data_IF_452487837104
#
_entry.id   IF_452487837104
#
_cell.length_a   1.000
_cell.length_b   1.000
_cell.length_c   1.000
_cell.angle_alpha   90.00
_cell.angle_beta   90.00
_cell.angle_gamma   90.00
#
_symmetry.space_group_name_H-M   'P 1'
#
loop_
_entity.id
_entity.type
_entity.pdbx_description
1 polymer ?
#
# COMPACT_ATOMS: atom_id res chain seq x y z
N UNK A 1 -25.42 -6.78 -5.43
CA UNK A 1 -24.20 -6.19 -4.91
C UNK A 1 -24.62 -6.95 -3.46
N UNK A 2 -23.26 -7.52 -2.47
CA UNK A 2 -23.07 -7.82 -1.53
C UNK A 2 -22.49 -7.01 -0.46
N UNK A 3 -22.70 -6.47 0.53
CA UNK A 3 -22.08 -5.98 1.37
C UNK A 3 -22.07 -6.68 2.76
N UNK A 4 -21.12 -6.81 3.02
CA UNK A 4 -20.83 -7.50 4.63
C UNK A 4 -19.32 -6.94 5.35
N UNK A 5 -19.28 -7.60 6.64
CA UNK A 5 -18.27 -7.04 7.70
C UNK A 5 -17.26 -7.99 7.91
N UNK A 6 -16.16 -7.95 7.68
CA UNK A 6 -15.22 -9.74 7.99
C UNK A 6 -15.31 -9.98 9.47
N UNK A 7 -15.79 -9.23 10.63
CA UNK A 7 -16.15 -9.90 12.15
C UNK A 7 -17.44 -10.60 11.61
N UNK A 8 -18.17 -10.69 10.87
CA UNK A 8 -19.74 -11.29 10.57
C UNK A 8 -19.75 -12.50 9.79
N UNK A 9 -18.80 -12.15 8.26
CA UNK A 9 -18.68 -12.80 7.09
C UNK A 9 -16.97 -13.03 6.94
N UNK A 10 -16.25 -13.69 7.55
CA UNK A 10 -14.47 -13.84 7.62
C UNK A 10 -14.53 -14.66 6.52
N UNK A 11 -13.15 -14.33 5.86
CA UNK A 11 -12.61 -14.73 4.65
C UNK A 11 -12.77 -16.44 4.20
N UNK A 12 -12.22 -17.09 4.99
CA UNK A 12 -12.91 -18.42 4.67
C UNK A 12 -14.00 -18.70 4.21
N UNK A 13 -15.18 -17.94 5.18
CA UNK A 13 -16.37 -18.31 4.75
C UNK A 13 -16.71 -17.53 3.65
N UNK A 14 -16.12 -16.41 3.34
CA UNK A 14 -16.52 -15.72 2.19
C UNK A 14 -15.59 -16.66 0.69
N UNK A 15 -14.57 -17.21 0.50
CA UNK A 15 -13.97 -17.69 0.38
C UNK A 15 -15.11 -19.24 -0.41
N UNK A 16 -15.63 -19.59 0.54
CA UNK A 16 -16.06 -21.12 0.15
C UNK A 16 -17.44 -20.78 0.02
N UNK A 17 -18.17 -19.91 0.15
CA UNK A 17 -19.32 -19.34 -0.56
C UNK A 17 -19.31 -18.93 -1.67
N UNK A 18 -18.39 -18.29 -2.09
CA UNK A 18 -17.99 -17.58 -3.37
C UNK A 18 -17.63 -18.82 -4.41
N UNK A 19 -17.00 -20.05 -3.68
CA UNK A 19 -16.68 -21.34 -4.46
C UNK A 19 -17.51 -22.18 -4.70
N UNK A 20 -18.68 -22.22 -3.91
CA UNK A 20 -19.80 -23.37 -3.39
C UNK A 20 -21.27 -22.27 -4.18
N UNK A 21 -21.19 -21.45 -4.30
CA UNK A 21 -22.72 -20.65 -5.19
C UNK A 21 -21.93 -20.30 -6.65
N UNK A 22 -20.64 -20.49 -6.89
CA UNK A 22 -20.16 -20.14 -8.13
C UNK A 22 -20.31 -18.89 -8.69
N UNK A 23 -20.32 -17.66 -8.04
CA UNK A 23 -20.32 -16.49 -8.08
C UNK A 23 -18.75 -15.60 -8.80
N UNK A 24 -19.35 -15.02 -9.65
CA UNK A 24 -18.45 -14.20 -10.38
C UNK A 24 -18.50 -12.66 -10.32
N UNK A 25 -17.63 -12.00 -10.20
CA UNK A 25 -17.45 -10.64 -10.00
C UNK A 25 -16.02 -10.10 -9.42
N UNK A 26 -16.53 -9.20 -8.47
CA UNK A 26 -15.51 -7.95 -7.93
C UNK A 26 -15.66 -8.02 -6.69
N UNK A 27 -14.43 -8.38 -5.61
CA UNK A 27 -14.84 -8.38 -4.17
C UNK A 27 -13.67 -7.34 -4.04
N UNK A 28 -14.45 -6.31 -3.52
CA UNK A 28 -13.53 -5.13 -2.71
C UNK A 28 -13.56 -5.72 -1.63
N UNK A 29 -12.66 -5.09 -0.56
CA UNK A 29 -12.15 -5.49 0.84
C UNK A 29 -11.14 -4.17 1.30
N UNK A 30 -12.02 -3.48 2.29
CA UNK A 30 -11.65 -2.23 2.86
C UNK A 30 -11.13 -2.96 4.42
N UNK A 31 -9.97 -2.86 4.56
CA UNK A 31 -9.20 -3.43 6.01
C UNK A 31 -8.56 -2.26 6.64
N UNK A 32 -9.03 -0.99 6.45
CA UNK A 32 -8.32 0.12 7.01
C UNK A 32 -7.84 1.35 6.23
N UNK A 33 -6.33 1.81 6.71
CA UNK A 33 -6.03 3.13 6.15
C UNK A 33 -5.16 2.74 5.11
N UNK A 34 -5.48 2.40 4.05
CA UNK A 34 -4.84 2.17 2.65
C UNK A 34 -5.81 2.27 1.21
N UNK A 35 -5.38 1.72 0.42
CA UNK A 35 -6.16 2.03 -0.89
C UNK A 35 -6.91 0.37 -0.26
N UNK A 36 -8.29 0.27 -0.95
CA UNK A 36 -9.05 -1.21 -0.93
C UNK A 36 -8.01 -1.62 -2.02
N UNK A 37 -8.64 -3.01 -1.47
CA UNK A 37 -7.46 -4.06 -1.74
C UNK A 37 -8.87 -5.12 -3.06
N UNK A 38 -8.57 -5.23 -4.22
CA UNK A 38 -9.54 -6.06 -4.94
C UNK A 38 -9.26 -7.23 -5.52
N UNK A 39 -10.07 -8.22 -5.93
CA UNK A 39 -10.42 -9.36 -6.55
C UNK A 39 -11.39 -9.68 -7.39
N UNK A 40 -10.86 -10.12 -8.76
CA UNK A 40 -11.88 -10.31 -9.64
C UNK A 40 -12.01 -12.54 -9.81
N UNK A 41 -13.15 -12.37 -9.64
CA UNK A 41 -13.46 -13.50 -9.46
C UNK A 41 -14.19 -14.37 -10.20
N UNK A 42 -14.12 -15.62 -11.18
CA UNK A 42 -14.30 -16.38 -12.17
C UNK A 42 -14.73 -17.77 -11.58
N UNK A 43 -15.92 -18.45 -12.16
CA UNK A 43 -15.64 -19.73 -12.07
C UNK A 43 -14.73 -20.36 -10.82
N UNK A 44 -14.86 -20.06 -9.59
CA UNK A 44 -14.30 -20.21 -8.49
C UNK A 44 -12.72 -20.21 -8.64
N UNK A 45 -12.63 -19.20 -8.95
CA UNK A 45 -10.84 -19.25 -9.57
C UNK A 45 -10.71 -17.46 -9.34
N UNK A 46 -9.81 -17.09 -8.66
CA UNK A 46 -9.06 -15.17 -8.59
C UNK A 46 -8.29 -15.25 -9.74
N UNK A 47 -9.10 -14.42 -10.76
CA UNK A 47 -8.05 -13.92 -12.20
C UNK A 47 -7.76 -13.03 -12.42
N UNK A 48 -7.84 -11.92 -11.21
CA UNK A 48 -7.21 -10.92 -11.36
C UNK A 48 -6.95 -10.43 -10.03
N UNK A 49 -6.20 -10.00 -9.29
CA UNK A 49 -5.59 -9.06 -8.22
C UNK A 49 -5.93 -7.74 -8.39
N UNK A 50 -5.70 -6.80 -6.69
CA UNK A 50 -5.12 -5.20 -7.07
C UNK A 50 -3.81 -5.67 -7.40
N UNK A 51 -3.22 -4.59 -7.43
CA UNK A 51 -1.58 -4.67 -7.88
C UNK A 51 -0.53 -4.30 -6.37
N UNK A 52 0.14 -5.03 -5.85
CA UNK A 52 0.98 -4.93 -4.99
C UNK A 52 1.01 -3.18 -5.21
N UNK A 53 0.90 -2.40 -3.70
CA UNK A 53 1.20 -0.83 -4.01
C UNK A 53 2.48 -0.67 -4.73
N UNK A 54 2.65 -0.03 -5.43
CA UNK A 54 3.67 0.13 -5.94
C UNK A 54 5.22 0.37 -5.06
N UNK A 55 6.04 -0.55 -5.19
CA UNK A 55 7.37 0.07 -4.42
C UNK A 55 7.95 1.32 -5.47
N UNK A 56 8.55 1.88 -4.77
CA UNK A 56 9.37 3.23 -5.22
C UNK A 56 10.81 2.09 -5.44
N UNK A 57 11.20 1.69 -6.44
CA UNK A 57 12.34 0.79 -6.14
C UNK A 57 13.42 2.04 -5.71
N UNK A 58 12.87 2.49 -5.22
CA UNK A 58 14.31 3.04 -3.89
C UNK A 58 14.27 2.89 -2.76
N UNK A 59 13.26 2.19 -2.39
CA UNK A 59 13.20 1.01 -1.01
C UNK A 59 14.00 0.23 -0.73
N UNK A 60 14.14 -0.59 -1.84
CA UNK A 60 14.98 -1.96 -1.62
C UNK A 60 16.81 -0.76 -2.15
N UNK A 61 16.89 -0.09 -2.79
CA UNK A 61 17.79 0.94 -2.64
C UNK A 61 18.29 1.49 -1.48
N UNK A 62 17.33 1.85 -0.43
CA UNK A 62 17.45 1.95 0.71
C UNK A 62 17.72 1.33 1.43
N UNK A 63 17.37 0.34 1.64
CA UNK A 63 17.28 -1.16 2.12
C UNK A 63 19.03 -1.68 1.86
N UNK A 64 19.75 -1.69 1.28
CA UNK A 64 21.28 -1.38 0.86
C UNK A 64 21.32 -3.11 0.13
N UNK A 65 20.02 -3.46 -0.86
CA UNK A 65 19.40 -4.44 -1.50
C UNK A 65 18.72 -4.04 -2.26
N UNK A 66 19.16 -5.21 -3.50
CA UNK A 66 18.39 -4.73 -4.44
C UNK A 66 18.76 -6.15 -5.39
N UNK A 67 17.18 -6.63 -5.46
CA UNK A 67 17.57 -8.32 -6.68
C UNK A 67 17.03 -8.23 -8.17
N UNK A 68 17.61 -9.05 -8.61
CA UNK A 68 17.87 -8.94 -10.20
C UNK A 68 16.07 -9.34 -10.99
N UNK A 69 15.36 -10.11 -10.05
CA UNK A 69 14.30 -9.91 -10.80
C UNK A 69 13.80 -9.23 -10.95
N UNK A 70 12.91 -8.77 -12.54
CA UNK A 70 11.78 -7.17 -12.62
C UNK A 70 10.85 -7.71 -11.66
N UNK A 71 10.44 -6.19 -11.34
CA UNK A 71 9.28 -6.03 -10.60
C UNK A 71 8.07 -7.25 -10.71
N UNK A 72 7.62 -6.98 -11.75
CA UNK A 72 6.49 -7.18 -12.53
C UNK A 72 6.22 -9.08 -12.61
N UNK A 73 8.09 -9.86 -12.35
CA UNK A 73 7.57 -11.12 -12.05
C UNK A 73 7.43 -11.22 -10.31
N UNK A 74 7.76 -10.83 -9.63
CA UNK A 74 7.34 -10.82 -8.21
C UNK A 74 5.64 -10.89 -7.87
N UNK A 75 4.66 -9.95 -8.75
CA UNK A 75 3.62 -9.20 -8.56
C UNK A 75 2.73 -10.48 -8.07
N UNK A 76 2.05 -12.05 -9.33
CA UNK A 76 1.74 -13.01 -8.98
C UNK A 76 1.97 -13.58 -7.70
N UNK A 77 3.03 -13.19 -6.80
CA UNK A 77 3.52 -14.38 -6.04
C UNK A 77 3.07 -13.37 -4.77
N UNK A 78 3.37 -11.87 -4.70
CA UNK A 78 2.92 -10.96 -4.04
C UNK A 78 1.45 -10.67 -3.56
N UNK A 79 0.39 -11.48 -5.30
CA UNK A 79 -0.94 -10.72 -5.10
C UNK A 79 -1.23 -12.43 -3.92
N UNK A 80 -0.67 -13.17 -3.98
CA UNK A 80 -0.71 -14.72 -3.60
C UNK A 80 -0.85 -14.40 -2.06
N UNK A 81 0.54 -13.93 -1.45
CA UNK A 81 1.06 -14.14 -0.11
C UNK A 81 -0.02 -12.72 0.41
N UNK A 82 -0.46 -11.33 -0.58
CA UNK A 82 -1.30 -10.52 0.19
C UNK A 82 -2.78 -10.87 0.37
N UNK A 83 -3.02 -12.11 -0.34
CA UNK A 83 -4.51 -12.69 -0.24
C UNK A 83 -4.63 -13.21 0.63
N UNK A 84 -3.42 -14.32 1.02
CA UNK A 84 -3.75 -15.03 2.35
C UNK A 84 -2.99 -14.52 3.58
N UNK A 85 -2.28 -13.65 3.52
CA UNK A 85 -2.18 -12.25 4.91
C UNK A 85 -3.44 -11.58 5.07
N UNK A 86 -4.46 -11.66 4.27
CA UNK A 86 -5.59 -10.98 5.21
C UNK A 86 -6.19 -11.70 6.15
N UNK A 87 -6.16 -13.68 6.05
CA UNK A 87 -7.06 -13.71 6.88
C UNK A 87 -5.63 -13.41 8.49
N UNK A 88 -4.87 -13.09 8.45
CA UNK A 88 -4.26 -12.27 9.94
C UNK A 88 -4.31 -11.15 10.22
N UNK A 89 -5.34 -10.30 9.22
CA UNK A 89 -5.79 -8.89 9.52
C UNK A 89 -7.01 -8.73 10.45
N UNK A 90 -7.00 -8.00 11.72
CA UNK A 90 -8.22 -8.37 12.47
C UNK A 90 -9.45 -8.08 11.86
N UNK A 91 -10.33 -8.63 12.90
CA UNK A 91 -11.88 -8.68 11.88
C UNK A 91 -12.56 -7.80 11.45
N UNK A 92 -11.82 -6.03 11.74
CA UNK A 92 -12.23 -4.70 11.16
C UNK A 92 -12.04 -4.57 10.03
N UNK A 93 -13.19 -5.28 9.37
CA UNK A 93 -12.71 -4.57 7.79
C UNK A 93 -14.66 -4.68 7.35
N UNK A 94 -14.32 -4.12 6.09
CA UNK A 94 -15.80 -4.13 4.68
C UNK A 94 -15.54 -4.66 3.92
N UNK A 95 -16.54 -5.29 3.41
CA UNK A 95 -16.42 -6.66 2.42
C UNK A 95 -17.38 -6.26 1.27
N UNK A 96 -17.46 -5.43 -0.09
CA UNK A 96 -18.38 -5.31 -0.99
C UNK A 96 -18.17 -6.55 -2.33
N UNK A 97 -18.77 -7.25 -2.62
CA UNK A 97 -18.99 -7.87 -3.82
C UNK A 97 -19.79 -7.55 -4.89
N UNK A 98 -19.43 -6.74 -6.14
CA UNK A 98 -19.72 -6.75 -7.41
C UNK A 98 -20.38 -7.65 -8.18
N UNK A 99 -20.91 -8.30 -8.06
CA UNK A 99 -21.66 -9.41 -8.93
C UNK A 99 -21.49 -8.88 -10.21
N UNK A 100 -20.65 -10.14 -11.21
CA UNK A 100 -20.90 -9.89 -12.24
C UNK A 100 -19.90 -8.56 -13.08
N UNK A 101 -19.32 -7.51 -12.31
CA UNK A 101 -18.04 -6.66 -12.58
C UNK A 101 -16.61 -7.12 -13.31
N UNK A 102 -16.59 -6.67 -14.24
CA UNK A 102 -15.40 -6.71 -14.53
C UNK A 102 -14.40 -6.29 -13.63
N UNK A 103 -13.32 -6.86 -13.34
CA UNK A 103 -12.29 -6.31 -12.82
C UNK A 103 -11.04 -5.15 -12.98
N UNK A 104 -10.55 -4.49 -12.37
CA UNK A 104 -9.90 -2.91 -12.40
C UNK A 104 -8.90 -3.38 -13.69
N UNK A 105 -9.04 -1.69 -14.38
CA UNK A 105 -7.42 -1.65 -14.82
C UNK A 105 -6.80 -1.89 -14.14
N UNK A 106 -4.98 -2.40 -14.66
CA UNK A 106 -3.78 -2.50 -14.42
C UNK A 106 -3.90 -3.51 -13.18
N UNK A 107 -4.95 -4.30 -12.67
CA UNK A 107 -4.59 -5.39 -12.02
C UNK A 107 -3.51 -6.50 -12.25
N UNK A 108 -3.41 -7.12 -11.81
CA UNK A 108 -2.29 -8.37 -11.55
C UNK A 108 -3.10 -9.84 -12.02
N UNK A 109 -2.94 -10.04 -12.98
CA UNK A 109 -3.25 -11.62 -13.70
C UNK A 109 -2.65 -12.89 -12.40
N UNK A 110 -3.83 -13.43 -12.07
CA UNK A 110 -3.32 -14.58 -11.37
C UNK A 110 -4.13 -15.48 -11.77
N UNK A 111 -4.05 -16.84 -11.04
CA UNK A 111 -4.91 -18.17 -11.40
C UNK A 111 -4.61 -18.79 -10.07
N UNK A 112 -5.52 -18.71 -9.31
CA UNK A 112 -5.71 -19.39 -7.55
C UNK A 112 -6.92 -19.53 -7.64
N UNK A 113 -7.00 -20.82 -6.79
CA UNK A 113 -8.92 -21.57 -6.42
C UNK A 113 -8.77 -20.68 -5.33
N UNK A 114 -9.99 -20.80 -4.94
CA UNK A 114 -10.82 -20.38 -4.18
C UNK A 114 -10.71 -21.03 -2.69
N UNK A 115 -11.00 -22.31 -2.86
CA UNK A 115 -10.73 -23.49 -1.91
C UNK A 115 -9.47 -23.71 -2.01
N UNK A 116 -8.62 -23.74 -2.86
CA UNK A 116 -6.90 -23.68 -2.28
C UNK A 116 -6.68 -22.19 -1.34
N UNK A 117 -7.08 -21.08 -1.45
CA UNK A 117 -6.66 -19.80 -1.21
C UNK A 117 -7.78 -20.30 0.31
N UNK A 118 -8.54 -20.58 0.86
CA UNK A 118 -9.06 -20.57 1.94
C UNK A 118 -8.33 -21.21 2.63
N UNK A 119 -8.09 -22.71 2.12
CA UNK A 119 -7.42 -23.92 3.38
C UNK A 119 -5.57 -23.45 3.38
N UNK A 120 -4.98 -22.40 2.64
CA UNK A 120 -3.96 -21.55 2.50
C UNK A 120 -4.16 -20.53 3.45
N UNK A 121 -5.18 -19.79 3.82
CA UNK A 121 -5.21 -18.83 4.92
C UNK A 121 -5.64 -19.32 6.15
N UNK A 122 -6.40 -20.70 5.98
CA UNK A 122 -6.68 -21.08 7.66
C UNK A 122 -5.05 -21.95 7.56
N UNK A 123 -4.22 -22.81 7.06
CA UNK A 123 -3.55 -23.06 7.66
C UNK A 123 -2.03 -21.58 8.03
N UNK A 124 -2.21 -20.77 7.25
CA UNK A 124 -1.54 -19.33 7.39
C UNK A 124 -1.82 -18.97 9.10
N UNK A 125 -2.93 -18.84 9.33
CA UNK A 125 -3.36 -18.96 10.97
C UNK A 125 -2.60 -19.79 12.15
N UNK A 126 -3.07 -20.78 11.91
CA UNK A 126 -1.93 -21.76 12.45
C UNK A 126 -0.69 -21.87 12.74
N UNK A 127 0.20 -21.77 11.36
CA UNK A 127 1.34 -21.66 11.51
C UNK A 127 2.28 -20.56 12.31
N UNK A 128 1.45 -18.77 12.14
CA UNK A 128 1.54 -17.90 12.31
C UNK A 128 2.18 -17.92 13.83
N UNK A 129 1.81 -18.38 14.87
CA UNK A 129 2.55 -18.07 16.18
C UNK A 129 3.62 -18.54 15.96
N UNK A 130 3.73 -19.87 15.72
CA UNK A 130 5.40 -20.85 15.35
C UNK A 130 6.16 -19.94 14.70
N UNK A 131 5.88 -19.55 13.40
CA UNK A 131 6.76 -18.87 12.82
C UNK A 131 7.59 -17.54 14.02
N UNK A 132 6.57 -16.58 14.53
CA UNK A 132 7.17 -15.24 15.08
C UNK A 132 7.53 -15.61 16.54
N UNK A 133 7.70 -16.94 16.96
CA UNK A 133 8.15 -17.37 18.26
C UNK A 133 9.53 -18.35 17.45
N UNK A 134 9.91 -18.36 16.38
CA UNK A 134 11.18 -19.02 15.70
C UNK A 134 12.27 -17.89 15.25
N UNK A 135 11.24 -16.63 14.80
CA UNK A 135 11.59 -15.88 14.01
C UNK A 135 11.32 -14.37 14.67
N UNK A 136 11.86 -14.10 16.27
CA UNK A 136 11.24 -13.13 16.86
C UNK A 136 11.77 -11.93 16.86
N UNK A 137 12.77 -11.33 15.72
CA UNK A 137 13.61 -10.30 15.42
C UNK A 137 13.42 -10.48 13.85
N UNK A 138 13.38 -9.19 13.11
CA UNK A 138 13.74 -8.87 11.53
C UNK A 138 14.89 -8.40 11.31
N UNK A 139 15.69 -8.05 12.77
CA UNK A 139 17.03 -8.04 12.69
C UNK A 139 17.91 -8.95 12.29
N UNK A 140 17.57 -10.36 12.32
CA UNK A 140 18.33 -11.89 11.87
C UNK A 140 18.67 -12.04 10.84
N UNK A 141 19.90 -12.22 10.14
CA UNK A 141 20.44 -12.37 8.88
C UNK A 141 20.00 -13.43 8.38
N UNK A 142 19.97 -13.79 7.27
CA UNK A 142 19.49 -14.67 6.03
C UNK A 142 21.18 -15.21 5.71
N UNK A 143 21.42 -16.30 5.72
CA UNK A 143 22.26 -17.14 5.20
C UNK A 143 22.38 -17.99 4.39
N UNK A 144 23.03 -18.27 3.07
CA UNK A 144 22.61 -18.90 1.86
C UNK A 144 23.47 -20.16 2.10
N UNK A 145 22.60 -21.84 1.90
CA UNK A 145 23.77 -22.78 2.31
C UNK A 145 24.01 -23.32 0.81
N UNK A 146 25.59 -23.79 0.75
CA UNK A 146 26.05 -24.68 -0.89
C UNK A 146 25.48 -25.75 -1.23
N UNK A 147 24.55 -26.55 -0.13
CA UNK A 147 24.05 -27.93 -0.98
C UNK A 147 22.79 -28.08 -1.18
N UNK A 148 21.83 -26.66 -1.36
CA UNK A 148 20.35 -26.75 -1.76
C UNK A 148 19.68 -26.98 -3.08
N UNK A 149 18.69 -27.92 -2.78
CA UNK A 149 17.71 -27.68 -3.77
C UNK A 149 17.57 -26.61 -4.79
N UNK A 150 17.45 -25.94 -6.39
CA UNK A 150 17.21 -24.95 -6.99
C UNK A 150 16.02 -24.39 -6.42
N UNK A 151 16.27 -23.41 -5.99
CA UNK A 151 14.69 -22.31 -5.74
C UNK A 151 14.49 -22.00 -7.47
N UNK A 152 12.41 -22.51 -6.88
CA UNK A 152 11.66 -22.90 -7.95
C UNK A 152 10.65 -21.59 -8.10
N UNK A 153 10.62 -20.19 -7.64
CA UNK A 153 9.91 -19.22 -7.67
C UNK A 153 10.82 -18.34 -7.93
N UNK A 154 10.21 -17.27 -8.85
CA UNK A 154 11.08 -16.09 -8.54
C UNK A 154 11.05 -15.54 -7.40
N UNK A 155 10.47 -15.28 -6.37
CA UNK A 155 10.59 -14.97 -5.37
C UNK A 155 11.31 -15.83 -3.88
N UNK A 156 11.21 -17.18 -4.07
CA UNK A 156 12.44 -17.78 -3.66
C UNK A 156 13.90 -17.36 -4.26
N UNK A 157 13.78 -17.34 -5.64
CA UNK A 157 15.16 -16.40 -6.25
C UNK A 157 15.83 -14.90 -5.58
N UNK A 158 15.01 -14.84 -5.58
CA UNK A 158 15.16 -12.91 -5.12
C UNK A 158 15.48 -13.20 -3.07
N UNK A 159 15.02 -13.78 -2.94
CA UNK A 159 15.53 -14.01 -1.68
C UNK A 159 16.57 -15.08 -0.89
N UNK A 160 17.37 -15.70 -2.12
CA UNK A 160 18.40 -16.95 -2.00
C UNK A 160 19.31 -15.43 -2.15
N UNK A 161 19.10 -14.76 -3.22
CA UNK A 161 20.30 -13.42 -3.08
C UNK A 161 20.56 -12.79 -1.80
N UNK A 162 19.04 -12.40 -1.20
CA UNK A 162 19.09 -11.52 -0.25
C UNK A 162 20.17 -12.85 1.19
N UNK A 163 19.77 -14.17 0.93
CA UNK A 163 20.45 -14.59 1.65
C UNK A 163 22.22 -14.96 1.36
N UNK A 164 22.87 -14.85 0.01
CA UNK A 164 24.03 -14.64 -0.29
C UNK A 164 24.44 -13.29 0.56
N UNK A 165 24.13 -12.47 0.34
CA UNK A 165 24.38 -11.22 0.89
C UNK A 165 24.06 -10.91 1.69
N UNK A 166 23.92 -11.63 2.56
CA UNK A 166 23.85 -11.61 4.33
C UNK A 166 22.78 -10.68 4.72
N UNK A 167 21.52 -10.17 4.32
CA UNK A 167 20.79 -8.96 4.13
C UNK A 167 19.94 -9.30 5.18
N UNK A 168 19.24 -8.76 6.49
CA UNK A 168 18.51 -8.97 7.53
C UNK A 168 16.76 -9.37 7.11
N UNK A 169 16.18 -10.11 7.81
CA UNK A 169 14.54 -10.31 7.15
C UNK A 169 14.35 -8.80 6.71
N UNK A 170 14.21 -8.09 7.60
CA UNK A 170 14.12 -6.83 7.57
C UNK A 170 14.56 -5.98 5.93
N UNK A 171 15.35 -5.94 5.75
CA UNK A 171 15.97 -5.91 4.39
C UNK A 171 15.52 -6.24 3.05
N UNK A 172 15.60 -7.52 3.52
CA UNK A 172 14.60 -8.61 2.60
C UNK A 172 13.02 -8.54 2.51
N UNK A 173 12.80 -8.40 3.22
CA UNK A 173 11.35 -7.73 3.47
C UNK A 173 10.48 -6.43 2.47
N UNK A 174 11.62 -5.33 2.84
CA UNK A 174 11.11 -4.29 2.57
C UNK A 174 12.06 -3.90 0.86
N UNK A 175 13.16 -4.48 0.09
CA UNK A 175 13.20 -4.57 -0.83
C UNK A 175 12.49 -5.61 -2.00
N UNK A 176 11.57 -6.65 -1.13
CA UNK A 176 10.41 -7.44 -1.66
C UNK A 176 9.23 -7.23 -1.87
N UNK A 177 9.01 -6.37 -1.16
CA UNK A 177 7.47 -5.69 -1.07
C UNK A 177 6.72 -6.67 -0.21
N UNK A 178 7.25 -7.24 0.68
CA UNK A 178 6.74 -8.18 1.56
C UNK A 178 5.82 -7.81 2.98
N UNK A 179 4.99 -8.52 3.40
CA UNK A 179 4.41 -8.62 4.64
C UNK A 179 5.19 -9.39 5.79
N UNK A 180 5.90 -9.25 6.69
CA UNK A 180 6.32 -10.14 7.60
C UNK A 180 5.86 -11.53 7.57
N UNK A 181 4.37 -11.91 8.11
CA UNK A 181 4.14 -12.98 7.32
C UNK A 181 4.71 -13.51 6.06
N UNK A 182 4.56 -13.04 4.76
CA UNK A 182 4.81 -13.74 3.79
C UNK A 182 6.14 -13.72 3.81
N UNK A 183 7.59 -12.81 4.15
CA UNK A 183 8.75 -13.26 4.24
C UNK A 183 8.93 -14.08 4.76
N UNK A 184 8.27 -14.25 6.31
CA UNK A 184 8.73 -15.65 7.20
C UNK A 184 8.39 -16.84 6.45
N UNK A 185 7.44 -17.16 6.02
CA UNK A 185 7.24 -18.54 5.30
C UNK A 185 7.80 -18.57 4.11
N UNK A 186 8.21 -17.54 3.16
CA UNK A 186 9.60 -17.05 2.25
C UNK A 186 10.74 -18.12 2.47
N UNK A 187 11.30 -17.42 3.99
CA UNK A 187 12.31 -17.83 4.40
C UNK A 187 12.28 -19.46 4.74
N UNK A 188 11.26 -19.75 5.44
CA UNK A 188 10.72 -21.24 6.10
C UNK A 188 10.98 -22.34 5.16
N UNK A 189 10.65 -22.30 3.41
CA UNK A 189 10.13 -22.67 2.57
C UNK A 189 11.58 -23.02 1.92
N UNK A 190 12.56 -21.90 2.36
CA UNK A 190 13.95 -21.63 1.63
C UNK A 190 14.62 -23.06 2.42
N UNK A 191 14.35 -23.00 3.88
CA UNK A 191 15.25 -23.59 4.61
C UNK A 191 15.00 -25.08 4.76
N UNK A 192 13.64 -25.71 3.97
CA UNK A 192 13.11 -26.98 4.39
C UNK A 192 13.50 -27.77 3.33
N UNK A 193 14.24 -26.66 2.02
CA UNK A 193 14.67 -26.84 1.08
C UNK A 193 16.46 -26.91 0.71
N UNK A 194 16.83 -26.80 2.59
CA UNK A 194 18.08 -26.69 2.58
C UNK A 194 18.66 -25.53 1.69
N UNK A 195 17.98 -24.07 1.56
CA UNK A 195 18.75 -23.48 0.55
C UNK A 195 19.18 -22.46 1.44
N UNK A 196 18.31 -21.87 2.92
CA UNK A 196 18.87 -20.96 3.27
C UNK A 196 18.63 -21.06 5.05
N UNK A 197 19.41 -20.48 5.82
CA UNK A 197 19.26 -20.49 7.33
C UNK A 197 19.40 -19.28 7.78
N UNK A 198 18.64 -18.53 8.79
CA UNK A 198 18.63 -17.19 9.75
C UNK A 198 20.04 -18.02 10.90
N UNK A 199 20.11 -16.59 10.56
CA UNK A 199 21.58 -16.77 12.33
C UNK A 199 21.74 -15.42 12.85
N UNK A 200 22.10 -15.29 13.73
CA UNK A 200 22.28 -14.29 14.77
C UNK A 200 21.67 -13.16 14.60
N UNK A 201 22.41 -11.80 14.42
CA UNK A 201 21.60 -10.52 13.96
C UNK A 201 22.60 -9.62 13.15
N UNK A 202 21.69 -9.64 11.79
CA UNK A 202 22.87 -8.48 10.86
C UNK A 202 23.67 -7.30 11.59
N UNK A 203 24.47 -7.40 11.06
CA UNK A 203 25.33 -6.24 11.51
C UNK A 203 24.51 -4.73 11.10
N UNK A 204 23.98 -5.26 10.21
CA UNK A 204 23.15 -3.60 9.44
C UNK A 204 22.26 -3.09 10.27
N UNK A 205 22.34 -1.81 11.04
CA UNK A 205 20.89 -0.93 11.90
C UNK A 205 19.90 -1.61 10.95
N UNK A 206 18.51 -1.76 11.95
CA UNK A 206 17.28 -1.53 11.74
C UNK A 206 17.09 -0.86 10.40
N UNK A 207 16.91 -1.35 9.21
CA UNK A 207 16.59 -0.43 7.84
C UNK A 207 15.03 0.02 8.07
N UNK A 208 14.01 -0.27 9.04
CA UNK A 208 12.74 0.32 9.40
C UNK A 208 13.47 2.00 10.13
N UNK A 209 13.90 2.03 10.80
CA UNK A 209 14.70 2.90 11.93
C UNK A 209 15.52 3.89 11.03
N UNK A 210 15.87 3.32 9.97
CA UNK A 210 17.23 4.25 9.49
C UNK A 210 16.06 4.56 8.12
N UNK A 211 15.41 4.20 8.01
CA UNK A 211 14.25 5.14 6.75
C UNK A 211 13.32 6.00 7.76
N UNK A 212 13.14 5.54 8.81
CA UNK A 212 12.36 6.94 9.40
C UNK A 212 12.97 7.55 9.87
N UNK A 213 14.10 7.63 10.15
CA UNK A 213 15.24 8.87 10.26
C UNK A 213 15.26 9.58 9.07
N UNK A 214 14.97 9.34 7.64
CA UNK A 214 15.46 9.52 6.57
C UNK A 214 14.03 10.00 6.46
N UNK A 215 12.98 9.37 6.40
CA UNK A 215 12.02 10.48 6.40
C UNK A 215 11.59 11.37 7.13
N UNK A 216 11.51 11.21 8.15
CA UNK A 216 12.21 13.08 9.64
C UNK A 216 12.92 13.52 8.60
N UNK A 217 14.20 13.83 8.19
CA UNK A 217 15.27 14.36 7.54
C UNK A 217 14.19 15.31 5.98
N UNK A 218 13.07 14.56 5.47
CA UNK A 218 12.27 14.95 4.38
C UNK A 218 11.49 15.55 4.87
N UNK A 219 10.73 15.68 6.01
CA UNK A 219 9.88 16.33 6.81
C UNK A 219 10.31 17.77 6.85
N UNK A 220 11.44 17.89 8.06
CA UNK A 220 12.06 18.81 8.22
C UNK A 220 12.95 19.34 7.14
N UNK A 221 13.47 19.22 5.57
CA UNK A 221 13.61 19.79 5.07
C UNK A 221 12.35 20.23 3.44
N UNK A 222 10.68 19.97 4.35
CA UNK A 222 9.51 20.65 3.67
C UNK A 222 9.53 19.69 2.28
N UNK A 223 10.29 18.14 2.03
CA UNK A 223 10.02 17.37 0.85
C UNK A 223 8.97 16.41 1.60
N UNK A 224 7.82 16.76 1.68
CA UNK A 224 6.52 16.41 2.62
C UNK A 224 5.90 15.07 1.61
N UNK A 225 6.16 15.10 -0.21
CA UNK A 225 5.82 14.44 -0.78
C UNK A 225 6.68 12.86 -1.15
N UNK A 226 7.66 13.03 -0.69
CA UNK A 226 9.30 12.56 -0.51
C UNK A 226 8.99 11.40 0.73
N UNK A 227 8.75 12.84 1.87
CA UNK A 227 8.37 11.77 2.84
C UNK A 227 7.12 10.46 2.75
N UNK A 228 6.42 11.21 2.81
CA UNK A 228 5.13 10.59 2.37
C UNK A 228 5.19 9.02 1.39
N UNK A 229 6.24 9.23 0.69
CA UNK A 229 6.26 8.16 -0.24
C UNK A 229 7.13 6.62 0.59
N UNK A 230 7.89 7.33 1.39
CA UNK A 230 8.70 6.76 2.16
C UNK A 230 8.25 5.85 3.47
N UNK A 231 7.34 6.87 4.33
CA UNK A 231 6.27 6.42 5.20
C UNK A 231 5.05 5.29 4.98
N UNK A 232 4.64 5.79 3.49
CA UNK A 232 3.62 4.53 2.90
C UNK A 232 4.23 3.54 2.97
N UNK A 233 5.26 3.81 1.86
CA UNK A 233 6.25 2.33 1.73
C UNK A 233 6.57 1.21 3.00
N UNK A 234 7.13 1.88 4.02
CA UNK A 234 7.01 1.54 5.33
C UNK A 234 5.88 1.01 5.64
N UNK A 235 4.38 1.46 5.87
CA UNK A 235 3.49 1.06 6.28
C UNK A 235 2.86 -0.23 5.15
N UNK A 236 3.09 -0.10 4.33
CA UNK A 236 2.72 -1.26 2.83
C UNK A 236 3.58 -2.61 3.36
N UNK A 237 5.14 -2.55 3.86
CA UNK A 237 5.54 -3.45 4.36
C UNK A 237 4.72 -3.75 5.62
N UNK A 238 5.21 -3.07 6.95
CA UNK A 238 3.90 -3.76 8.02
C UNK A 238 3.01 -2.38 8.61
N UNK A 239 1.46 -2.58 7.75
CA UNK A 239 0.89 -1.79 8.28
C UNK A 239 -0.03 -1.26 9.80
N UNK A 240 0.84 -2.45 10.56
CA UNK A 240 0.70 -2.47 12.19
C UNK A 240 1.95 -1.23 12.90
N UNK A 241 1.78 -0.82 12.34
CA UNK A 241 3.59 -0.24 12.84
C UNK A 241 3.36 1.10 13.34
N UNK A 242 2.94 1.37 14.70
CA UNK A 242 2.63 2.44 15.31
C UNK A 242 3.32 3.76 15.39
N UNK A 243 4.76 3.39 15.12
CA UNK A 243 5.66 4.52 15.22
C UNK A 243 5.60 5.18 13.67
N UNK A 244 5.62 4.38 12.95
CA UNK A 244 5.65 4.83 11.19
C UNK A 244 4.14 5.45 11.25
N UNK A 245 3.10 4.91 11.57
CA UNK A 245 1.49 5.71 11.17
C UNK A 245 1.66 6.59 12.28
N UNK A 246 2.38 7.06 13.53
CA UNK A 246 2.31 8.74 14.05
C UNK A 246 3.10 9.58 13.58
N UNK A 247 4.21 9.04 12.93
CA UNK A 247 5.13 9.68 11.66
C UNK A 247 4.62 10.40 11.01
N UNK A 248 3.97 9.26 10.16
CA UNK A 248 2.74 9.74 8.65
C UNK A 248 1.93 11.38 9.21
N UNK A 249 1.18 10.79 10.63
CA UNK A 249 0.46 11.17 10.39
C UNK A 249 0.75 13.02 10.91
N UNK A 250 2.29 13.20 11.70
CA UNK A 250 2.84 14.19 12.49
C UNK A 250 3.53 14.71 10.62
N UNK A 251 3.83 14.30 9.56
CA UNK A 251 4.49 14.45 8.40
C UNK A 251 2.86 15.20 7.38
N UNK A 252 2.05 14.52 7.56
CA UNK A 252 0.99 15.36 6.70
C UNK A 252 0.14 16.82 7.92
N UNK A 253 0.16 16.57 8.81
CA UNK A 253 0.03 17.72 9.97
C UNK A 253 0.89 18.94 9.81
N UNK A 254 2.61 18.66 9.49
CA UNK A 254 3.31 19.51 8.90
C UNK A 254 3.17 19.73 7.22
N UNK A 255 2.79 19.19 6.57
CA UNK A 255 2.41 19.50 5.54
C UNK A 255 1.07 20.35 5.51
N UNK A 256 0.03 20.11 5.65
CA UNK A 256 -1.14 21.07 5.85
C UNK A 256 -0.99 22.23 6.82
N UNK A 257 -0.05 22.70 7.97
CA UNK A 257 0.62 23.54 8.08
C UNK A 257 1.17 24.22 7.22
N UNK A 258 1.97 23.52 6.28
CA UNK A 258 2.75 24.95 4.90
C UNK A 258 2.09 25.34 4.25
N UNK A 259 0.81 24.21 3.53
CA UNK A 259 -0.03 24.46 2.67
C UNK A 259 -0.91 25.61 2.83
N UNK A 260 -1.09 25.70 4.19
CA UNK A 260 -1.98 26.75 4.91
C UNK A 260 -0.99 27.96 5.62
N UNK A 261 0.04 28.22 4.98
CA UNK A 261 1.15 29.16 5.13
C UNK A 261 1.18 29.79 3.46
N UNK A 262 1.03 29.14 2.26
CA UNK A 262 1.05 29.30 1.10
C UNK A 262 -0.77 29.71 1.26
N UNK A 263 -2.03 29.12 1.33
CA UNK A 263 -2.83 29.31 1.10
C UNK A 263 -3.40 29.56 2.03
N UNK A 264 -3.88 30.70 2.29
CA UNK A 264 -4.76 31.29 3.36
C UNK A 264 -5.93 30.58 4.05
N UNK A 265 -6.27 29.91 5.08
CA UNK A 265 -7.41 29.53 5.72
C UNK A 265 -8.17 30.32 5.28
N UNK A 266 -8.50 31.77 5.42
CA UNK A 266 -9.78 32.50 5.54
C UNK A 266 -9.49 33.43 3.99
N UNK A 267 -8.87 32.99 3.26
CA UNK A 267 -8.91 33.51 1.51
C UNK A 267 -10.14 32.88 0.93
N UNK A 268 -10.68 33.35 -0.17
CA UNK A 268 -11.51 32.50 -0.71
C UNK A 268 -10.90 32.40 -2.07
N UNK A 269 -11.33 31.06 -2.90
CA UNK A 269 -10.70 30.87 -3.75
C UNK A 269 -12.02 30.40 -4.82
N UNK A 270 -11.11 31.57 -5.87
CA UNK A 270 -12.16 31.90 -6.90
C UNK A 270 -11.91 31.43 -8.60
N UNK A 271 -12.31 31.19 -9.17
CA UNK A 271 -12.19 30.21 -10.75
C UNK A 271 -12.17 31.69 -11.27
N UNK A 272 -11.19 31.79 -12.21
CA UNK A 272 -10.39 33.33 -12.75
C UNK A 272 -11.74 33.68 -13.99
N UNK A 273 -12.41 32.67 -14.75
CA UNK A 273 -13.29 33.11 -15.36
C UNK A 273 -14.94 31.90 -15.39
N UNK A 274 -15.31 31.83 -13.66
CA UNK A 274 -16.03 31.11 -14.06
C UNK A 274 -15.99 29.82 -14.30
N UNK A 275 -16.90 28.54 -14.35
CA UNK A 275 -17.05 27.51 -15.22
C UNK A 275 -16.70 27.21 -16.05
N UNK A 276 -16.45 28.19 -17.03
CA UNK A 276 -15.57 27.85 -18.96
C UNK A 276 -14.55 28.52 -18.29
N UNK A 277 -13.40 28.30 -17.09
CA UNK A 277 -12.13 28.60 -17.20
C UNK A 277 -11.98 26.68 -17.36
N UNK A 278 -12.96 25.88 -16.73
CA UNK A 278 -12.57 24.05 -17.21
C UNK A 278 -12.62 23.69 -18.41
N UNK A 279 -13.55 24.43 -19.23
CA UNK A 279 -13.26 24.43 -20.79
C UNK A 279 -11.70 24.35 -21.36
N UNK A 280 -11.16 25.05 -21.07
CA UNK A 280 -9.51 25.63 -21.34
C UNK A 280 -8.75 24.37 -21.66
N UNK A 281 -8.10 24.30 -22.91
CA UNK A 281 -6.95 23.23 -22.49
C UNK A 281 -6.07 23.08 -21.70
N UNK A 282 -5.65 23.88 -20.73
CA UNK A 282 -5.08 23.66 -19.21
C UNK A 282 -6.00 23.13 -18.72
N UNK A 283 -7.22 22.95 -18.36
CA UNK A 283 -8.20 22.54 -17.47
C UNK A 283 -8.44 20.88 -18.05
N UNK A 284 -8.41 20.66 -19.48
CA UNK A 284 -8.53 19.17 -19.77
C UNK A 284 -7.53 18.56 -19.10
N UNK A 285 -6.63 18.83 -18.84
CA UNK A 285 -5.31 17.98 -18.29
C UNK A 285 -5.23 18.11 -16.76
N UNK A 286 -6.42 18.27 -16.02
CA UNK A 286 -6.69 18.24 -14.57
C UNK A 286 -7.29 16.32 -14.26
N UNK A 287 -6.60 16.24 -13.19
CA UNK A 287 -6.91 15.09 -12.42
C UNK A 287 -7.82 14.84 -12.17
N UNK A 288 -8.20 13.43 -11.51
CA UNK A 288 -9.73 13.51 -11.17
C UNK A 288 -9.73 14.67 -9.99
N UNK A 289 -9.02 14.36 -9.04
CA UNK A 289 -9.37 15.20 -7.75
C UNK A 289 -9.00 16.53 -8.01
N UNK A 290 -8.64 17.24 -8.90
CA UNK A 290 -7.89 18.65 -9.28
C UNK A 290 -9.24 19.38 -9.68
N UNK A 291 -10.20 18.64 -10.48
CA UNK A 291 -11.75 18.88 -10.91
C UNK A 291 -12.50 18.48 -9.62
N UNK A 292 -12.73 17.32 -8.89
CA UNK A 292 -13.82 17.70 -7.82
C UNK A 292 -13.51 18.65 -6.68
N UNK A 293 -12.29 19.46 -6.72
CA UNK A 293 -11.61 20.51 -6.18
C UNK A 293 -12.53 21.80 -6.68
N UNK A 294 -12.17 21.62 -8.24
CA UNK A 294 -12.55 22.82 -8.94
C UNK A 294 -13.75 23.01 -8.90
N UNK A 295 -14.54 21.94 -8.86
CA UNK A 295 -15.97 22.16 -8.56
C UNK A 295 -17.06 22.50 -7.67
N UNK A 296 -16.15 22.62 -6.47
CA UNK A 296 -16.80 22.80 -5.41
C UNK A 296 -15.89 24.67 -5.22
N UNK A 297 -15.59 25.75 -5.64
CA UNK A 297 -15.20 26.57 -6.10
C UNK A 297 -16.52 27.38 -6.22
N UNK A 298 -16.82 27.83 -5.69
CA UNK A 298 -18.23 28.78 -5.35
C UNK A 298 -17.88 30.40 -5.40
N UNK A 299 -16.77 30.64 -4.96
CA UNK A 299 -16.13 31.88 -4.67
C UNK A 299 -16.72 32.27 -3.24
N UNK A 300 -17.48 31.86 -2.38
CA UNK A 300 -17.89 32.32 -1.39
C UNK A 300 -17.55 31.79 -0.25
N UNK A 301 -17.04 30.22 -0.11
CA UNK A 301 -15.98 29.80 0.39
C UNK A 301 -14.85 30.10 1.01
N UNK A 302 -14.47 30.15 2.12
CA UNK A 302 -13.09 30.27 2.12
C UNK A 302 -12.08 28.84 2.34
N UNK A 303 -10.81 29.07 1.78
CA UNK A 303 -9.56 27.79 1.51
C UNK A 303 -10.61 26.66 2.73
N UNK A 304 -10.41 26.78 4.28
CA UNK A 304 -10.79 25.91 5.35
C UNK A 304 -12.31 25.63 4.95
N UNK A 305 -13.03 25.92 4.56
CA UNK A 305 -14.52 25.75 4.19
C UNK A 305 -14.31 24.71 2.99
N UNK A 306 -13.44 25.13 2.03
CA UNK A 306 -13.63 24.53 1.17
C UNK A 306 -12.75 22.98 1.13
N UNK A 307 -11.52 23.21 2.18
CA UNK A 307 -11.48 21.34 2.37
C UNK A 307 -12.35 21.09 3.47
N UNK A 308 -12.79 21.62 4.35
CA UNK A 308 -14.00 20.85 5.15
C UNK A 308 -15.52 20.34 4.52
N UNK A 309 -15.58 20.94 3.37
CA UNK A 309 -16.75 20.16 2.54
C UNK A 309 -15.82 19.20 1.32
N UNK A 310 -14.52 19.52 1.15
CA UNK A 310 -14.20 18.13 0.16
C UNK A 310 -14.80 17.05 0.92
N UNK A 311 -15.14 15.59 -0.08
CA UNK A 311 -15.10 13.98 0.34
C UNK A 311 -13.42 13.27 -0.10
N UNK A 312 -12.28 14.83 0.08
CA UNK A 312 -11.05 14.13 -0.36
C UNK A 312 -10.28 14.58 1.27
N UNK A 313 -9.00 13.70 1.48
CA UNK A 313 -8.17 14.21 2.43
C UNK A 313 -7.96 16.01 2.23
N UNK A 314 -7.82 16.33 3.69
CA UNK A 314 -7.89 17.93 3.78
C UNK A 314 -6.50 18.25 2.95
N UNK A 315 -5.27 17.42 3.14
CA UNK A 315 -4.03 17.49 2.52
C UNK A 315 -4.11 17.08 0.97
N UNK A 316 -4.67 16.67 0.39
CA UNK A 316 -5.04 16.57 -1.07
C UNK A 316 -5.79 17.51 -1.61
N UNK A 317 -6.92 17.84 -1.11
CA UNK A 317 -7.73 19.08 -1.20
C UNK A 317 -6.80 20.25 -1.08
N UNK A 318 -5.49 20.48 -0.47
CA UNK A 318 -5.49 21.49 -0.34
C UNK A 318 -3.96 21.41 -1.56
N UNK A 319 -3.19 20.29 -1.68
CA UNK A 319 -2.66 19.93 -2.71
C UNK A 319 -3.16 20.44 -4.46
N UNK A 320 -4.34 19.90 -4.36
CA UNK A 320 -5.01 20.10 -5.27
C UNK A 320 -5.01 21.79 -5.87
N UNK A 321 -5.60 22.24 -4.69
CA UNK A 321 -6.03 23.84 -4.87
C UNK A 321 -4.73 24.77 -5.07
N UNK A 322 -3.44 24.36 -4.50
CA UNK A 322 -2.23 24.82 -4.72
C UNK A 322 -1.59 24.87 -6.19
N UNK A 323 -2.20 23.63 -6.71
CA UNK A 323 -1.99 23.19 -8.13
C UNK A 323 -2.82 23.96 -9.26
N UNK A 324 -3.85 24.28 -8.79
CA UNK A 324 -4.86 24.96 -9.51
C UNK A 324 -4.31 26.59 -9.84
N UNK A 325 -3.95 27.10 -8.16
CA UNK A 325 -3.31 28.30 -8.13
C UNK A 325 -2.42 28.53 -9.15
N UNK A 326 -1.08 27.70 -8.81
CA UNK A 326 -0.33 27.15 -10.08
C UNK A 326 -0.22 27.33 -11.26
N UNK A 327 -1.16 27.00 -12.14
CA UNK A 327 -1.87 26.38 -13.26
C UNK A 327 -2.63 28.15 -13.64
N UNK A 328 -3.21 29.18 -12.99
CA UNK A 328 -3.98 29.93 -13.20
C UNK A 328 -5.31 29.87 -13.18
N UNK A 329 -5.83 29.00 -12.99
CA UNK A 329 -7.09 28.84 -12.72
C UNK A 329 -7.96 29.07 -11.94
N UNK A 330 -7.33 29.49 -10.73
CA UNK A 330 -7.65 29.94 -9.42
C UNK A 330 -7.02 30.68 -8.68
N UNK A 331 -7.69 32.06 -8.37
CA UNK A 331 -7.36 32.88 -7.83
C UNK A 331 -7.69 33.11 -6.21
N UNK A 332 -7.02 33.39 -5.33
CA UNK A 332 -7.13 33.66 -3.64
C UNK A 332 -7.40 34.99 -3.67
N UNK A 333 -9.28 35.83 -3.15
CA UNK A 333 -9.27 36.83 -2.37
C UNK A 333 -9.08 36.91 -0.94
N UNK A 334 -8.36 38.10 -0.16
CA UNK A 334 -8.58 37.96 1.21
C UNK A 334 -9.90 38.19 1.56
N UNK A 335 -10.64 38.09 2.68
CA UNK A 335 -11.89 38.25 2.60
C UNK A 335 -11.80 39.54 3.66
N UNK A 336 -12.06 40.57 2.51
CA UNK A 336 -12.03 42.01 2.64
C UNK A 336 -12.62 42.23 3.75
N UNK A 337 -12.05 43.59 4.96
CA UNK A 337 -12.62 44.44 5.56
C UNK A 337 -13.64 45.10 4.45
#
# INVERSE_FOLDING_TARGET
MLQADLATFPLAELFQWLDQSRRSGVVELDVGEGAPFWLHVVDRRIVAAARPPAEPGGLGALARWSHGEPQETLWPEACADRIVDLFLTPSSGRLTLVADAAGFEGGVRIDLGLGQMALEGLRRLDEWPELERRYPSDSAALAAEPGGSRPRTPGQRALLEAARQRASIAEARLALGLSRPAVLRRIEALRELGLARVEGVSSHADPVASLAAKARLLVQARQFDEAAIVLHGLLAADPSDRRVRDLLREAEREHVAALYGELSPVAIPGLVSGPASLDLPAARRLSSTEREVAVRLNGVWDVAGVALASPLREVETLKALRKLVRLGLVTLRERGC
#
